data_IF_625108165160
#
_entry.id   IF_625108165160
#
_cell.length_a   1.000
_cell.length_b   1.000
_cell.length_c   1.000
_cell.angle_alpha   90.00
_cell.angle_beta   90.00
_cell.angle_gamma   90.00
#
_symmetry.space_group_name_H-M   'P 1'
#
loop_
_entity.id
_entity.type
_entity.pdbx_description
1 polymer ?
#
# COMPACT_ATOMS: atom_id res chain seq x y z
N UNK A 1 10.50 10.66 -5.39
CA UNK A 1 9.46 10.92 -6.08
C UNK A 1 8.16 10.73 -4.96
N UNK A 2 7.26 11.61 -5.33
CA UNK A 2 5.74 11.82 -3.95
C UNK A 2 4.60 10.86 -4.86
N UNK A 3 3.82 9.98 -4.29
CA UNK A 3 2.50 9.16 -4.41
C UNK A 3 1.79 10.38 -5.13
N UNK A 4 0.98 10.14 -6.10
CA UNK A 4 -0.12 10.89 -6.14
C UNK A 4 -1.45 10.38 -6.14
N UNK A 5 -1.78 9.07 -6.52
CA UNK A 5 -2.56 8.02 -6.52
C UNK A 5 -2.03 6.78 -5.81
N UNK A 6 -2.78 6.04 -5.11
CA UNK A 6 -3.21 4.58 -5.79
C UNK A 6 -4.40 3.90 -5.39
N UNK A 7 -4.46 3.08 -6.50
CA UNK A 7 -5.65 2.16 -6.43
C UNK A 7 -5.73 0.82 -6.22
N UNK A 8 -5.98 0.11 -5.31
CA UNK A 8 -5.86 -1.49 -5.47
C UNK A 8 -6.67 -2.81 -5.15
N UNK A 9 -6.88 -3.79 -5.18
CA UNK A 9 -7.76 -4.59 -4.37
C UNK A 9 -7.27 -6.22 -4.24
N UNK A 10 -7.76 -6.74 -3.29
CA UNK A 10 -7.14 -8.16 -3.85
C UNK A 10 -6.10 -8.69 -2.74
N UNK A 11 -5.43 -7.21 -2.15
CA UNK A 11 -3.77 -7.78 -1.81
C UNK A 11 -4.00 -8.29 0.49
N UNK A 12 -3.75 -8.64 0.73
CA UNK A 12 -3.34 -9.15 2.18
C UNK A 12 -5.58 -8.91 2.57
N UNK A 13 -5.62 -8.11 3.51
CA UNK A 13 -6.87 -7.74 4.06
C UNK A 13 -7.82 -6.84 3.48
N UNK A 14 -7.14 -6.33 2.33
CA UNK A 14 -7.70 -5.19 1.34
C UNK A 14 -8.78 -6.28 0.62
N UNK A 15 -9.55 -7.28 0.73
CA UNK A 15 -10.57 -7.93 0.12
C UNK A 15 -11.32 -7.07 -1.70
N UNK A 16 -11.33 -5.76 -1.06
CA UNK A 16 -12.77 -4.89 -2.10
C UNK A 16 -11.84 -3.62 -2.53
N UNK A 17 -12.32 -3.11 -2.99
CA UNK A 17 -11.17 -2.00 -3.58
C UNK A 17 -11.18 -0.80 -2.97
N UNK A 18 -9.49 -0.62 -3.00
CA UNK A 18 -9.58 0.99 -1.99
C UNK A 18 -8.65 2.08 -2.85
N UNK A 19 -8.99 2.93 -2.88
CA UNK A 19 -8.42 4.33 -3.57
C UNK A 19 -8.17 5.54 -2.93
N UNK A 20 -6.82 5.35 -2.78
CA UNK A 20 -6.05 6.65 -2.17
C UNK A 20 -5.39 7.73 -2.65
N UNK A 21 -6.09 8.83 -2.45
CA UNK A 21 -5.56 10.20 -3.22
C UNK A 21 -4.34 11.21 -1.84
N UNK A 22 -3.58 10.97 -2.56
CA UNK A 22 -2.52 11.27 -1.53
C UNK A 22 -1.82 13.08 -1.87
N UNK A 23 -2.77 13.57 -2.95
CA UNK A 23 -2.38 14.84 -3.22
C UNK A 23 -3.03 15.70 -1.95
N UNK A 24 -4.46 15.28 -1.13
CA UNK A 24 -4.54 16.04 -0.06
C UNK A 24 -4.11 15.70 1.16
N UNK A 25 -3.10 14.95 1.16
CA UNK A 25 -1.78 14.40 2.36
C UNK A 25 -0.60 14.84 1.80
N UNK A 26 -0.27 15.61 0.76
CA UNK A 26 0.98 15.87 0.36
C UNK A 26 1.08 17.37 0.97
N UNK A 27 0.29 17.79 0.45
CA UNK A 27 0.42 19.65 0.46
C UNK A 27 0.78 19.93 2.11
N UNK A 28 0.80 18.77 3.21
CA UNK A 28 1.68 18.78 4.75
C UNK A 28 2.83 18.01 4.48
N UNK A 29 3.27 17.97 3.55
CA UNK A 29 4.73 17.03 3.19
C UNK A 29 4.98 15.94 4.22
N UNK A 30 4.07 15.56 5.04
CA UNK A 30 3.76 14.63 6.13
C UNK A 30 2.42 14.23 6.01
N UNK A 31 2.26 12.76 6.36
CA UNK A 31 1.06 11.86 6.60
C UNK A 31 1.66 10.79 7.23
N UNK A 32 0.32 10.41 8.15
CA UNK A 32 0.62 9.00 8.74
C UNK A 32 -0.55 8.34 8.11
N UNK A 33 0.00 6.63 8.51
CA UNK A 33 -1.02 6.04 8.70
C UNK A 33 -1.28 5.38 10.12
N UNK A 34 -2.39 5.00 10.16
CA UNK A 34 -3.07 5.07 11.63
C UNK A 34 -4.00 3.61 12.05
N UNK A 35 -3.88 2.88 12.93
CA UNK A 35 -4.90 1.78 12.83
C UNK A 35 -4.07 0.57 14.13
N UNK A 36 -4.74 -0.51 14.67
CA UNK A 36 -4.93 -1.47 15.33
C UNK A 36 -3.70 -2.25 14.61
N UNK A 37 -3.13 -3.24 15.19
CA UNK A 37 -1.65 -4.25 15.00
C UNK A 37 -2.80 -5.33 13.90
N UNK A 38 -2.53 -5.32 12.91
CA UNK A 38 -3.04 -6.74 11.70
C UNK A 38 -4.27 -6.05 10.98
N UNK A 39 -4.10 -3.97 10.99
CA UNK A 39 -5.22 -3.63 10.47
C UNK A 39 -4.80 -3.20 8.89
N UNK A 40 -4.05 -4.02 8.54
CA UNK A 40 -3.10 -3.78 7.55
C UNK A 40 -2.85 -2.65 6.81
N UNK A 41 -1.92 -1.59 8.13
CA UNK A 41 -0.95 -0.75 7.49
C UNK A 41 -0.04 -0.96 6.57
N UNK A 42 0.69 -1.85 6.70
CA UNK A 42 1.76 -2.06 6.17
C UNK A 42 1.33 -2.76 4.93
N UNK A 43 0.66 -3.44 4.45
CA UNK A 43 0.02 -3.61 2.74
C UNK A 43 -0.35 -2.47 2.24
N UNK A 44 -0.46 -1.59 2.86
CA UNK A 44 -0.63 0.27 1.64
C UNK A 44 0.67 0.53 1.00
N UNK A 45 1.97 0.10 2.12
CA UNK A 45 3.08 0.50 1.54
C UNK A 45 3.49 -0.89 0.81
N UNK A 46 3.65 -2.15 0.82
CA UNK A 46 3.70 -2.90 -0.18
C UNK A 46 2.98 -2.54 -1.17
N UNK A 47 1.39 -2.15 -1.50
CA UNK A 47 0.92 -2.25 -2.33
C UNK A 47 1.60 -1.15 -3.32
N UNK A 48 2.02 -0.23 -2.95
CA UNK A 48 3.03 0.65 -3.80
C UNK A 48 4.34 0.24 -4.00
N UNK A 49 4.84 -0.31 -3.42
CA UNK A 49 6.04 -0.77 -3.80
C UNK A 49 5.77 -1.84 -4.95
N UNK A 50 5.37 -2.99 -4.40
CA UNK A 50 4.39 -3.76 -6.15
C UNK A 50 4.41 -2.89 -7.10
N UNK A 51 3.14 -2.20 -6.77
CA UNK A 51 2.89 -1.05 -7.95
C UNK A 51 4.09 -0.61 -8.92
N UNK A 52 5.05 -0.49 -8.15
CA UNK A 52 6.24 0.79 -9.09
C UNK A 52 7.55 -0.51 -9.04
N UNK A 53 7.63 -1.80 -8.39
CA UNK A 53 8.51 -2.58 -8.77
C UNK A 53 8.18 -3.89 -9.54
N UNK A 54 7.24 -4.35 -8.93
CA UNK A 54 6.59 -5.52 -9.54
C UNK A 54 6.76 -6.77 -8.27
N UNK A 55 7.32 -6.43 -7.64
CA UNK A 55 7.95 -7.33 -6.90
C UNK A 55 7.73 -6.73 -5.20
N UNK A 56 7.22 -8.02 -3.98
CA UNK A 56 7.49 -7.34 -2.73
C UNK A 56 8.03 -8.14 -1.65
N UNK A 57 9.13 -8.38 -0.73
CA UNK A 57 9.66 -9.04 -0.10
C UNK A 57 8.70 -10.24 0.56
N UNK A 58 7.13 -9.84 0.82
CA UNK A 58 6.24 -10.53 1.45
C UNK A 58 5.28 -11.21 0.02
N UNK A 59 5.64 -10.73 -0.90
CA UNK A 59 4.86 -11.59 -1.95
C UNK A 59 6.06 -12.53 -2.58
N UNK A 60 6.71 -12.44 -3.00
CA UNK A 60 7.76 -13.36 -3.50
C UNK A 60 8.35 -14.09 -2.60
N UNK A 61 8.13 -14.21 -1.29
CA UNK A 61 8.25 -15.38 -0.16
C UNK A 61 7.21 -16.47 -0.51
N UNK A 62 6.16 -16.63 -1.63
CA UNK A 62 5.41 -17.17 -1.55
C UNK A 62 5.23 -18.07 -2.84
N UNK A 63 5.83 -17.50 -4.27
CA UNK A 63 6.07 -18.16 -4.99
C UNK A 63 7.74 -18.48 -4.92
N UNK A 64 8.16 -18.59 -4.19
CA UNK A 64 9.38 -19.54 -3.99
C UNK A 64 9.40 -21.12 -3.50
N UNK A 65 8.15 -21.43 -3.10
CA UNK A 65 7.65 -22.68 -2.30
C UNK A 65 6.95 -23.24 -3.37
#
# INVERSE_FOLDING_TARGET
MIPIHLTFKGLYSYQQQQEIDFRKLSEAQLFGIFGPVGSGKSAILEAISFALYGETERLNKRDNR
#
